data_IF_330303283089
#
_entry.id   IF_330303283089
#
_cell.length_a   1.000
_cell.length_b   1.000
_cell.length_c   1.000
_cell.angle_alpha   90.00
_cell.angle_beta   90.00
_cell.angle_gamma   90.00
#
_symmetry.space_group_name_H-M   'P 1'
#
loop_
_entity.id
_entity.type
_entity.pdbx_description
1 polymer ?
#
# COMPACT_ATOMS: atom_id res chain seq x y z
N UNK A 1 -39.65 4.16 15.86
CA UNK A 1 -39.43 3.11 16.76
C UNK A 1 -38.70 1.71 17.02
N UNK A 2 -38.03 1.17 17.59
CA UNK A 2 -36.75 0.49 17.53
C UNK A 2 -37.72 -0.93 17.87
N UNK A 3 -38.84 -0.82 18.48
CA UNK A 3 -39.97 -1.71 18.84
C UNK A 3 -40.89 -2.14 18.42
N UNK A 4 -41.29 -3.24 17.87
CA UNK A 4 -42.96 -2.97 17.21
C UNK A 4 -43.61 -2.90 18.81
N UNK A 5 -43.45 -3.57 19.62
CA UNK A 5 -44.38 -4.18 20.69
C UNK A 5 -44.34 -2.86 21.50
N UNK A 6 -43.97 -1.55 21.51
CA UNK A 6 -44.13 -0.27 22.03
C UNK A 6 -45.09 0.58 21.16
N UNK A 7 -45.50 0.41 20.17
CA UNK A 7 -46.96 0.90 19.03
C UNK A 7 -48.27 0.71 19.58
N UNK A 8 -48.47 1.82 19.62
CA UNK A 8 -50.27 1.59 19.91
C UNK A 8 -50.60 2.39 18.78
N UNK A 9 -52.00 2.40 18.62
CA UNK A 9 -52.97 2.66 17.57
C UNK A 9 -52.93 4.43 16.93
N UNK A 10 -51.98 4.79 19.00
CA UNK A 10 -52.02 6.98 18.35
C UNK A 10 -50.60 6.79 18.02
N UNK A 11 -50.04 5.85 17.88
CA UNK A 11 -48.00 6.12 17.72
C UNK A 11 -48.13 7.12 16.26
N UNK A 12 -47.72 7.79 16.01
CA UNK A 12 -47.51 8.66 14.57
C UNK A 12 -46.24 7.94 13.86
N UNK A 13 -45.96 6.72 13.25
CA UNK A 13 -44.94 6.24 12.85
C UNK A 13 -45.32 5.92 11.33
N UNK A 14 -43.97 5.77 10.67
CA UNK A 14 -44.24 5.01 9.54
C UNK A 14 -43.31 4.14 9.21
N UNK A 15 -43.69 3.25 7.94
CA UNK A 15 -42.70 1.99 7.92
C UNK A 15 -41.96 2.10 6.43
N UNK A 16 -40.63 1.97 6.42
CA UNK A 16 -40.23 2.48 4.96
C UNK A 16 -39.76 0.79 4.87
N UNK A 17 -39.86 0.67 2.99
CA UNK A 17 -39.67 -0.79 3.05
C UNK A 17 -38.80 -0.40 1.36
N UNK A 18 -37.31 -0.88 1.29
CA UNK A 18 -36.78 -1.03 -0.37
C UNK A 18 -37.42 -2.16 -1.22
N UNK A 19 -38.00 -1.67 -1.84
CA UNK A 19 -38.68 -2.52 -3.36
C UNK A 19 -37.87 -2.64 -4.45
N UNK A 20 -38.28 -3.39 -5.57
CA UNK A 20 -37.33 -3.23 -6.44
C UNK A 20 -36.62 -2.21 -7.57
N UNK A 21 -35.92 -2.31 -8.13
CA UNK A 21 -34.82 -0.78 -8.75
C UNK A 21 -34.36 -0.02 -7.77
N UNK A 22 -34.19 -0.30 -6.33
CA UNK A 22 -34.04 0.99 -5.61
C UNK A 22 -35.20 2.02 -5.32
N UNK A 23 -36.59 1.40 -5.39
CA UNK A 23 -37.34 2.15 -4.82
C UNK A 23 -38.17 1.88 -3.29
N UNK A 24 -38.77 2.97 -2.75
CA UNK A 24 -38.71 2.93 -1.50
C UNK A 24 -40.36 2.87 -1.63
N UNK A 25 -41.38 2.10 -0.47
CA UNK A 25 -42.42 2.16 -0.50
C UNK A 25 -42.75 2.61 0.96
N UNK A 26 -43.86 3.77 1.34
CA UNK A 26 -43.93 4.33 2.75
C UNK A 26 -45.24 3.62 3.19
N UNK A 27 -45.63 2.89 4.00
CA UNK A 27 -46.35 2.70 4.76
C UNK A 27 -47.03 3.45 6.07
N UNK A 28 -47.84 3.59 6.46
CA UNK A 28 -48.73 4.27 7.52
C UNK A 28 -49.75 2.95 8.06
N UNK A 29 -49.87 3.28 9.53
CA UNK A 29 -50.46 2.34 10.44
C UNK A 29 -52.19 2.00 9.81
N UNK A 30 -52.67 1.02 10.11
CA UNK A 30 -54.33 0.91 10.13
C UNK A 30 -55.06 1.35 11.29
N UNK A 31 -54.21 2.16 11.99
CA UNK A 31 -55.18 2.41 13.56
C UNK A 31 -54.95 1.51 14.90
N UNK A 32 -54.07 0.38 14.94
CA UNK A 32 -54.08 -0.50 15.76
C UNK A 32 -52.29 -0.62 16.39
N UNK A 33 -51.77 -0.33 15.19
CA UNK A 33 -50.27 -0.82 15.52
C UNK A 33 -49.85 0.89 15.43
N UNK A 34 -50.39 1.65 14.65
CA UNK A 34 -49.70 2.83 14.68
C UNK A 34 -51.00 3.64 13.74
N UNK A 35 -50.75 5.16 14.09
CA UNK A 35 -52.03 5.72 13.52
C UNK A 35 -52.11 5.50 11.86
N UNK A 36 -53.47 5.67 11.35
CA UNK A 36 -53.18 5.93 9.96
C UNK A 36 -53.75 6.94 9.22
N UNK A 37 -53.50 7.13 8.18
CA UNK A 37 -53.78 8.35 7.08
C UNK A 37 -55.56 8.53 6.97
N UNK A 38 -56.12 9.86 6.51
CA UNK A 38 -57.55 9.93 6.64
C UNK A 38 -57.15 10.61 4.87
N UNK A 39 -58.41 10.09 4.50
CA UNK A 39 -58.42 11.46 3.09
C UNK A 39 -58.54 12.52 3.27
N UNK A 40 -57.59 13.12 2.34
CA UNK A 40 -57.38 14.22 2.37
C UNK A 40 -55.98 15.06 3.09
N UNK A 41 -55.15 13.90 4.12
CA UNK A 41 -53.80 13.76 4.37
C UNK A 41 -53.22 14.55 3.29
N UNK A 42 -52.10 15.30 3.31
CA UNK A 42 -50.81 15.79 2.31
C UNK A 42 -49.99 14.59 3.16
N UNK A 43 -49.10 14.00 2.77
CA UNK A 43 -47.77 13.73 2.88
C UNK A 43 -46.82 14.32 2.22
N UNK A 44 -45.50 14.86 2.80
CA UNK A 44 -45.11 15.41 2.36
C UNK A 44 -43.29 14.53 2.34
N UNK A 45 -42.75 14.38 1.84
CA UNK A 45 -41.40 13.90 1.46
C UNK A 45 -40.31 14.44 1.35
N UNK A 46 -39.38 14.53 2.41
CA UNK A 46 -38.08 14.93 2.08
C UNK A 46 -37.08 13.64 2.27
N UNK A 47 -36.27 13.95 0.86
CA UNK A 47 -35.09 13.03 0.80
C UNK A 47 -33.57 13.52 0.23
N UNK A 48 -32.89 12.86 0.33
CA UNK A 48 -31.15 13.04 0.03
C UNK A 48 -31.23 12.33 -0.92
N UNK A 49 -30.52 13.34 -2.00
CA UNK A 49 -29.84 12.65 -3.47
C UNK A 49 -28.44 13.11 -3.35
N UNK A 50 -27.65 11.67 -2.88
CA UNK A 50 -26.28 11.78 -3.00
C UNK A 50 -25.72 11.41 -4.50
N UNK A 51 -24.50 11.79 -4.67
CA UNK A 51 -23.41 11.37 -5.83
C UNK A 51 -22.82 10.59 -5.64
N UNK A 52 -23.32 9.33 -4.42
CA UNK A 52 -22.65 7.94 -4.14
C UNK A 52 -21.42 8.13 -4.16
N UNK A 53 -20.17 7.83 -4.88
CA UNK A 53 -18.94 7.34 -4.98
C UNK A 53 -18.28 8.88 -5.44
N UNK A 54 -18.93 9.63 -6.76
CA UNK A 54 -18.45 10.68 -7.71
C UNK A 54 -17.52 11.63 -6.46
N UNK A 55 -18.44 12.39 -5.11
CA UNK A 55 -18.03 13.21 -4.41
C UNK A 55 -16.76 12.73 -3.74
N UNK A 56 -16.61 11.90 -3.64
CA UNK A 56 -15.43 11.17 -2.99
C UNK A 56 -13.38 11.69 -3.43
N UNK A 57 -13.07 12.16 -2.34
CA UNK A 57 -11.85 12.70 -2.86
C UNK A 57 -12.14 14.46 -3.06
N UNK A 58 -12.96 14.97 -2.57
CA UNK A 58 -12.88 16.24 -3.28
C UNK A 58 -12.38 16.96 -2.42
N UNK A 59 -11.46 17.90 -2.35
CA UNK A 59 -10.83 18.57 -1.86
C UNK A 59 -11.10 20.15 -1.43
N UNK A 60 -11.89 20.91 -2.67
CA UNK A 60 -12.60 21.87 -2.71
C UNK A 60 -13.46 22.21 -2.28
N UNK A 61 -14.34 23.04 -1.30
CA UNK A 61 -15.32 23.09 -0.75
C UNK A 61 -15.81 24.77 -0.82
N UNK A 62 -17.11 24.99 -1.62
CA UNK A 62 -17.66 26.54 -1.46
C UNK A 62 -18.83 26.77 -0.66
N UNK A 63 -18.57 27.30 0.46
CA UNK A 63 -19.29 28.36 0.90
C UNK A 63 -20.88 29.08 0.67
N UNK A 64 -21.92 28.84 0.53
CA UNK A 64 -23.04 29.81 0.09
C UNK A 64 -22.57 31.25 0.83
N UNK A 65 -23.68 32.54 -0.35
CA UNK A 65 -22.77 33.13 0.31
C UNK A 65 -23.03 33.78 1.74
N UNK A 66 -24.03 33.15 2.29
CA UNK A 66 -24.53 33.43 3.97
C UNK A 66 -24.87 32.20 4.13
N UNK A 67 -24.51 31.96 5.94
CA UNK A 67 -25.23 30.73 6.45
C UNK A 67 -25.71 31.15 7.63
N UNK A 68 -27.47 31.48 7.79
CA UNK A 68 -28.15 32.31 8.68
C UNK A 68 -27.98 33.30 9.06
N UNK A 69 -27.88 33.99 7.68
CA UNK A 69 -27.66 35.67 7.84
C UNK A 69 -26.56 35.85 7.89
N UNK A 70 -25.07 35.35 8.04
CA UNK A 70 -24.29 35.57 8.45
C UNK A 70 -23.32 35.47 7.05
N UNK A 71 -22.48 36.24 6.54
CA UNK A 71 -21.90 36.76 5.07
C UNK A 71 -20.17 36.62 5.98
N UNK A 72 -19.44 36.67 4.68
CA UNK A 72 -17.97 36.84 5.08
C UNK A 72 -17.29 35.48 5.20
N UNK A 73 -18.05 34.04 5.60
CA UNK A 73 -17.44 32.58 5.64
C UNK A 73 -16.40 32.21 4.93
N UNK A 74 -15.31 31.82 6.04
CA UNK A 74 -14.49 31.07 4.85
C UNK A 74 -14.19 29.70 5.43
N UNK A 75 -14.33 29.14 4.45
CA UNK A 75 -14.17 27.29 4.40
C UNK A 75 -12.84 27.04 4.48
N UNK A 76 -12.37 25.76 5.14
CA UNK A 76 -10.91 25.38 4.81
C UNK A 76 -11.51 23.89 5.74
N UNK A 77 -10.72 23.61 4.43
CA UNK A 77 -10.33 21.65 4.05
C UNK A 77 -9.78 20.90 5.18
N UNK A 78 -10.38 19.80 6.30
CA UNK A 78 -9.53 19.39 7.00
C UNK A 78 -9.48 18.22 6.73
N UNK A 79 -10.31 17.77 5.55
CA UNK A 79 -10.08 16.60 4.70
C UNK A 79 -10.55 16.50 3.65
N UNK A 80 -10.10 15.64 2.71
CA UNK A 80 -10.86 15.07 1.82
C UNK A 80 -12.26 14.40 1.77
N UNK A 81 -13.35 14.77 0.91
CA UNK A 81 -14.35 14.62 1.31
C UNK A 81 -14.55 12.81 1.03
N UNK A 82 -15.29 12.09 1.88
CA UNK A 82 -15.58 10.93 2.05
C UNK A 82 -16.72 10.48 2.37
N UNK A 83 -17.11 8.84 2.50
CA UNK A 83 -18.21 8.48 2.67
C UNK A 83 -19.38 7.74 1.93
N UNK A 84 -19.38 8.54 0.55
CA UNK A 84 -20.01 7.61 -0.72
C UNK A 84 -20.06 6.81 -1.29
N UNK A 85 -20.93 5.51 -0.73
CA UNK A 85 -20.60 4.43 -1.36
C UNK A 85 -21.84 3.86 -2.94
N UNK A 86 -21.67 2.79 -3.38
CA UNK A 86 -22.52 2.73 -4.50
C UNK A 86 -23.17 1.65 -3.74
N UNK A 87 -24.49 1.10 -4.12
CA UNK A 87 -25.22 0.37 -3.52
C UNK A 87 -24.79 -0.79 -3.39
N UNK A 88 -24.85 -1.67 -2.81
CA UNK A 88 -24.14 -3.28 -2.45
C UNK A 88 -24.34 -4.73 -3.21
N UNK A 89 -23.91 -4.75 -3.91
CA UNK A 89 -24.17 -6.07 -4.96
C UNK A 89 -24.46 -7.28 -4.58
N UNK A 90 -25.22 -7.88 -5.39
CA UNK A 90 -26.05 -8.84 -5.12
C UNK A 90 -24.69 -10.10 -4.01
N UNK A 91 -23.47 -10.45 -4.74
CA UNK A 91 -23.03 -11.18 -4.52
C UNK A 91 -21.86 -10.90 -3.14
N UNK A 92 -21.86 -9.55 -2.50
CA UNK A 92 -21.30 -9.02 -1.68
C UNK A 92 -22.78 -9.29 -0.51
N UNK A 93 -23.86 -9.20 -0.74
CA UNK A 93 -24.82 -9.32 0.89
C UNK A 93 -25.21 -10.73 0.63
N UNK A 94 -24.94 -12.00 -0.52
CA UNK A 94 -25.16 -13.19 0.07
C UNK A 94 -24.03 -13.81 0.77
N UNK A 95 -22.36 -12.93 0.61
CA UNK A 95 -21.54 -13.33 1.32
C UNK A 95 -21.47 -13.23 2.54
N UNK A 96 -21.89 -11.61 3.54
CA UNK A 96 -22.23 -10.65 4.39
C UNK A 96 -23.42 -10.75 5.26
N UNK A 97 -24.71 -11.51 4.38
CA UNK A 97 -26.15 -11.61 5.22
C UNK A 97 -26.05 -12.98 5.84
N UNK A 98 -25.13 -14.11 5.81
CA UNK A 98 -25.28 -15.41 7.05
C UNK A 98 -24.44 -14.49 7.95
N UNK A 99 -23.53 -13.76 7.62
CA UNK A 99 -22.48 -13.43 9.16
C UNK A 99 -23.41 -12.47 10.21
N UNK A 100 -23.76 -11.43 9.45
CA UNK A 100 -24.72 -10.26 10.05
C UNK A 100 -25.72 -10.93 10.90
N UNK A 101 -26.32 -12.33 9.89
CA UNK A 101 -27.62 -13.52 10.79
C UNK A 101 -26.68 -13.97 11.90
N UNK A 102 -25.43 -14.24 12.04
CA UNK A 102 -24.67 -15.39 12.80
C UNK A 102 -24.30 -14.39 13.92
N UNK A 103 -24.32 -12.74 13.60
CA UNK A 103 -23.97 -11.95 15.14
C UNK A 103 -25.03 -11.23 15.94
N UNK A 104 -25.97 -11.89 15.59
CA UNK A 104 -27.04 -11.82 16.35
C UNK A 104 -27.10 -10.29 16.98
N UNK A 105 -26.70 -9.58 16.24
CA UNK A 105 -26.64 -7.73 16.77
C UNK A 105 -25.78 -8.05 18.36
N UNK A 106 -24.85 -8.63 17.92
CA UNK A 106 -23.60 -8.31 19.19
C UNK A 106 -22.83 -9.10 18.38
N UNK A 107 -21.47 -8.00 18.37
CA UNK A 107 -19.96 -7.78 18.23
C UNK A 107 -19.43 -8.70 19.56
N UNK A 108 -19.37 -10.26 19.62
CA UNK A 108 -18.16 -11.07 20.39
C UNK A 108 -16.89 -11.53 19.65
N UNK A 109 -17.26 -11.48 18.38
CA UNK A 109 -15.98 -12.52 17.91
C UNK A 109 -15.17 -11.00 16.83
N UNK A 110 -14.24 -11.17 16.83
CA UNK A 110 -13.08 -10.48 15.67
C UNK A 110 -13.90 -10.07 14.63
N UNK A 111 -14.93 -11.48 13.82
CA UNK A 111 -15.38 -11.33 12.17
C UNK A 111 -16.39 -10.28 12.90
N UNK A 112 -17.57 -10.98 13.83
CA UNK A 112 -18.52 -9.74 14.23
C UNK A 112 -18.20 -8.22 14.08
N UNK A 113 -17.06 -7.87 14.55
CA UNK A 113 -16.68 -5.95 14.67
C UNK A 113 -16.23 -5.96 13.26
N UNK A 114 -15.65 -6.98 11.99
CA UNK A 114 -15.54 -6.71 10.42
C UNK A 114 -16.85 -6.59 10.04
N UNK A 115 -17.68 -7.18 10.15
CA UNK A 115 -19.09 -6.96 9.81
C UNK A 115 -20.03 -6.03 10.34
N UNK A 116 -19.94 -5.39 11.10
CA UNK A 116 -20.71 -4.29 11.73
C UNK A 116 -19.25 -2.91 11.54
N UNK A 117 -18.38 -3.23 11.35
CA UNK A 117 -17.70 -1.94 10.89
C UNK A 117 -17.83 -1.83 9.53
N UNK A 118 -17.69 -2.96 8.54
CA UNK A 118 -18.47 -2.31 7.38
C UNK A 118 -19.72 -2.03 7.01
N UNK A 119 -20.57 -2.25 8.10
CA UNK A 119 -21.97 -2.02 7.32
C UNK A 119 -22.00 -0.26 8.28
N UNK A 120 -21.22 0.13 9.55
CA UNK A 120 -21.29 1.03 10.01
C UNK A 120 -20.58 2.02 9.13
N UNK A 121 -19.26 2.29 7.97
CA UNK A 121 -18.35 2.63 6.78
C UNK A 121 -18.37 2.19 5.95
N UNK A 122 -19.58 1.73 4.66
CA UNK A 122 -19.04 1.16 3.63
C UNK A 122 -18.03 1.20 2.72
N UNK A 123 -17.46 2.67 3.05
CA UNK A 123 -16.49 3.18 2.18
C UNK A 123 -15.16 2.45 3.05
N UNK A 124 -15.02 1.22 3.05
CA UNK A 124 -14.32 -0.04 3.60
C UNK A 124 -14.00 -0.70 2.50
N UNK A 125 -12.38 -0.68 2.30
CA UNK A 125 -11.93 -1.76 0.88
C UNK A 125 -11.80 -3.07 1.99
N UNK A 126 -10.72 -2.77 3.03
CA UNK A 126 -10.09 -3.60 4.40
C UNK A 126 -10.35 -3.63 5.40
N UNK A 127 -10.39 -4.58 6.38
CA UNK A 127 -11.14 -4.30 7.72
C UNK A 127 -9.91 -5.51 8.54
N UNK A 128 -9.10 -5.17 9.61
CA UNK A 128 -8.34 -5.86 10.60
C UNK A 128 -9.17 -5.93 11.70
N UNK A 129 -9.15 -6.77 12.27
CA UNK A 129 -9.43 -6.76 13.85
C UNK A 129 -8.89 -8.27 14.80
N UNK A 130 -8.22 -7.29 15.69
CA UNK A 130 -7.65 -8.37 16.89
C UNK A 130 -7.84 -8.05 18.05
N UNK A 131 -7.95 -9.13 19.05
CA UNK A 131 -8.40 -9.20 20.62
C UNK A 131 -7.05 -8.34 21.44
N UNK A 132 -7.29 -7.29 22.44
CA UNK A 132 -5.95 -6.96 22.80
C UNK A 132 -5.19 -8.07 23.60
N UNK A 133 -5.61 -9.30 24.04
CA UNK A 133 -4.75 -10.24 24.37
C UNK A 133 -3.94 -10.80 23.40
N UNK A 134 -3.78 -10.51 21.99
CA UNK A 134 -3.10 -11.57 21.37
C UNK A 134 -2.18 -10.34 20.71
N UNK A 135 -1.84 -8.94 21.28
CA UNK A 135 -1.27 -7.89 21.11
C UNK A 135 -1.74 -6.19 21.23
N UNK A 136 -1.09 -5.27 21.99
CA UNK A 136 -1.54 -3.82 21.91
C UNK A 136 -0.99 -3.09 20.41
N UNK A 137 -1.42 -2.16 20.33
CA UNK A 137 -0.97 -0.82 19.68
C UNK A 137 -0.33 0.02 20.21
N UNK A 138 0.69 0.93 19.77
CA UNK A 138 1.21 1.92 20.02
C UNK A 138 1.52 2.78 18.81
N UNK A 139 1.35 4.53 18.79
CA UNK A 139 1.14 4.72 17.71
C UNK A 139 2.32 5.46 17.47
N UNK A 140 3.24 5.20 18.28
CA UNK A 140 5.18 5.29 18.07
C UNK A 140 5.87 4.45 17.05
N UNK A 141 5.60 2.88 18.28
CA UNK A 141 6.12 1.55 17.90
C UNK A 141 5.71 0.80 17.09
N UNK A 142 4.20 0.87 16.53
CA UNK A 142 3.24 0.34 16.15
C UNK A 142 2.50 -0.95 16.92
N UNK A 143 2.44 -2.29 16.10
CA UNK A 143 1.56 -3.67 16.98
C UNK A 143 3.36 -4.06 17.77
N UNK A 144 2.66 -4.25 18.77
CA UNK A 144 3.31 -5.01 20.19
C UNK A 144 2.90 -6.18 20.09
N UNK A 145 3.67 -7.20 20.97
CA UNK A 145 3.22 -8.42 21.21
C UNK A 145 2.68 -8.69 22.92
N UNK A 146 2.86 -7.30 23.53
CA UNK A 146 2.21 -7.14 24.67
C UNK A 146 0.96 -7.13 25.18
N UNK A 147 0.77 -7.91 25.67
CA UNK A 147 -1.41 -8.08 26.14
C UNK A 147 -1.89 -6.68 26.69
N UNK A 148 -3.21 -6.70 26.18
CA UNK A 148 -3.49 -5.16 26.41
C UNK A 148 -5.00 -5.95 26.60
N UNK A 149 -5.96 -6.38 27.75
CA UNK A 149 -7.00 -6.73 27.85
C UNK A 149 -8.20 -5.91 27.90
N UNK A 150 -9.38 -6.61 27.18
CA UNK A 150 -11.02 -5.58 27.70
C UNK A 150 -10.45 -4.81 26.09
N UNK A 151 -9.40 -4.60 25.41
CA UNK A 151 -9.68 -3.97 24.47
C UNK A 151 -9.71 -4.83 23.05
N UNK A 152 -10.26 -4.43 21.89
CA UNK A 152 -10.05 -4.71 20.22
C UNK A 152 -9.81 -3.59 19.70
N UNK A 153 -8.68 -4.08 19.25
CA UNK A 153 -8.15 -3.12 17.44
C UNK A 153 -8.80 -3.39 16.82
N UNK A 154 -8.78 -2.57 15.56
CA UNK A 154 -10.01 -2.15 14.35
C UNK A 154 -8.82 -1.43 13.24
N UNK A 155 -8.02 -1.71 12.56
CA UNK A 155 -7.71 -1.40 11.55
C UNK A 155 -8.37 -1.32 10.10
N UNK A 156 -8.62 0.31 9.58
CA UNK A 156 -9.63 -0.20 8.38
C UNK A 156 -9.36 0.45 7.41
N UNK A 157 -8.55 -0.16 6.09
CA UNK A 157 -8.34 0.63 4.68
C UNK A 157 -9.80 1.03 4.05
N UNK A 158 -9.80 2.01 3.68
CA UNK A 158 -10.48 2.82 3.17
C UNK A 158 -10.46 2.87 2.13
N UNK A 159 -11.44 2.70 0.84
CA UNK A 159 -11.54 3.16 -0.59
C UNK A 159 -10.70 4.25 -1.11
N UNK A 160 -10.95 5.09 -0.42
CA UNK A 160 -9.90 6.65 -0.57
C UNK A 160 -8.30 6.47 -0.49
N UNK A 161 -8.05 5.19 0.26
CA UNK A 161 -6.34 4.94 0.22
C UNK A 161 -5.74 5.87 1.39
N UNK A 162 -6.76 6.68 2.05
CA UNK A 162 -6.56 7.44 3.46
C UNK A 162 -7.07 7.00 4.52
N UNK A 163 -6.28 7.04 5.58
CA UNK A 163 -6.08 6.70 6.94
C UNK A 163 -7.82 8.04 7.28
N UNK A 164 -8.65 7.14 8.24
CA UNK A 164 -9.66 7.76 8.89
C UNK A 164 -10.30 8.81 9.45
N UNK A 165 -10.20 9.68 9.17
CA UNK A 165 -10.29 11.47 10.42
C UNK A 165 -10.78 10.87 12.03
N UNK A 166 -10.37 11.13 12.74
CA UNK A 166 -10.80 11.52 14.30
C UNK A 166 -12.26 11.61 14.45
N UNK A 167 -12.99 11.95 13.61
CA UNK A 167 -14.67 12.14 13.66
C UNK A 167 -14.83 10.86 13.12
N UNK A 168 -14.26 10.49 11.73
CA UNK A 168 -14.63 9.21 11.54
C UNK A 168 -14.55 8.04 12.61
N UNK A 169 -13.32 7.85 12.80
CA UNK A 169 -13.22 6.93 14.12
C UNK A 169 -14.07 6.93 15.29
N UNK A 170 -14.37 8.10 15.69
CA UNK A 170 -15.38 8.62 17.04
C UNK A 170 -16.89 7.67 16.31
N UNK A 171 -17.08 7.83 15.30
CA UNK A 171 -18.87 7.82 14.43
C UNK A 171 -18.59 6.45 15.14
N UNK A 172 -17.46 5.87 14.41
CA UNK A 172 -17.63 4.44 13.57
C UNK A 172 -17.67 3.99 15.48
N UNK A 173 -16.79 4.21 16.49
CA UNK A 173 -16.70 3.63 17.79
C UNK A 173 -18.13 3.91 18.40
N UNK A 174 -18.49 5.12 18.17
CA UNK A 174 -20.24 5.14 18.69
C UNK A 174 -21.25 4.38 18.46
N UNK A 175 -20.58 4.00 16.76
CA UNK A 175 -21.68 3.19 16.47
C UNK A 175 -21.77 1.35 16.61
N UNK A 176 -20.77 0.90 17.11
CA UNK A 176 -20.63 0.07 17.67
C UNK A 176 -21.32 0.05 18.61
N UNK A 177 -20.99 0.90 19.85
CA UNK A 177 -21.33 0.70 21.42
C UNK A 177 -22.79 0.18 21.83
N UNK A 178 -23.67 -0.14 20.46
CA UNK A 178 -25.05 -0.74 21.30
C UNK A 178 -24.24 -2.56 20.89
N UNK A 179 -23.34 -2.75 20.29
CA UNK A 179 -23.52 -4.13 19.85
C UNK A 179 -22.18 -4.73 20.57
N UNK A 180 -21.10 -3.76 21.04
CA UNK A 180 -20.42 -4.28 22.29
C UNK A 180 -20.24 -5.10 22.88
N UNK A 181 -19.60 -6.40 23.58
CA UNK A 181 -19.76 -6.64 25.02
C UNK A 181 -19.63 -5.07 25.77
N UNK A 182 -19.52 -5.33 27.53
CA UNK A 182 -19.86 -4.20 28.35
C UNK A 182 -18.43 -4.01 28.61
N UNK A 183 -17.73 -5.04 28.92
CA UNK A 183 -16.44 -5.19 29.39
C UNK A 183 -15.68 -4.87 27.93
N UNK A 184 -15.47 -4.72 26.94
CA UNK A 184 -14.73 -4.25 25.58
C UNK A 184 -14.68 -2.93 25.10
N UNK A 185 -13.92 -2.45 24.43
CA UNK A 185 -12.97 -1.33 24.28
C UNK A 185 -12.88 -1.37 22.77
N UNK A 186 -13.35 -1.12 22.03
CA UNK A 186 -12.79 -1.07 20.09
C UNK A 186 -12.06 0.16 20.30
N UNK A 187 -10.86 -0.24 19.50
CA UNK A 187 -10.01 1.05 19.68
C UNK A 187 -9.40 0.85 17.96
N UNK A 188 -9.80 2.24 17.15
CA UNK A 188 -9.50 2.02 15.81
C UNK A 188 -8.15 2.99 15.66
N UNK A 189 -7.38 2.38 14.96
CA UNK A 189 -6.04 2.10 14.69
C UNK A 189 -5.48 2.27 13.33
N UNK A 190 -4.65 3.49 12.81
CA UNK A 190 -4.49 3.77 11.60
C UNK A 190 -3.74 2.71 10.48
N UNK A 191 -4.26 2.53 9.57
CA UNK A 191 -3.33 1.59 8.55
C UNK A 191 -2.08 2.00 8.42
N UNK A 192 -1.17 1.19 8.38
CA UNK A 192 -0.19 1.43 7.50
C UNK A 192 0.29 0.51 6.37
N UNK A 193 0.70 1.39 5.34
CA UNK A 193 1.08 0.68 3.96
C UNK A 193 2.55 0.71 3.94
N UNK A 194 2.53 -0.62 3.79
CA UNK A 194 4.17 -0.96 3.27
C UNK A 194 4.45 -0.83 1.58
N UNK A 195 5.20 0.06 1.10
CA UNK A 195 5.26 -0.34 -0.37
C UNK A 195 6.54 -0.83 -1.11
N UNK A 196 5.88 -1.87 -1.99
CA UNK A 196 6.53 -2.76 -2.48
C UNK A 196 7.13 -2.17 -3.90
N UNK A 197 8.60 -1.48 -4.07
CA UNK A 197 9.29 -1.27 -5.58
C UNK A 197 9.66 -2.22 -5.93
N UNK A 198 9.32 -2.72 -7.19
CA UNK A 198 9.85 -3.78 -8.01
C UNK A 198 10.89 -3.59 -9.06
N UNK A 199 12.11 -4.26 -9.17
CA UNK A 199 13.02 -4.15 -10.14
C UNK A 199 12.76 -5.17 -11.14
N UNK A 200 12.40 -5.39 -11.97
CA UNK A 200 12.29 -6.56 -12.82
C UNK A 200 12.56 -6.58 -14.25
N UNK A 201 13.45 -7.82 -14.56
CA UNK A 201 14.43 -7.45 -15.80
C UNK A 201 13.67 -8.81 -16.58
N UNK A 202 13.55 -9.13 -17.86
CA UNK A 202 12.60 -9.84 -18.78
C UNK A 202 13.84 -10.05 -19.25
N UNK A 203 13.67 -11.65 -19.95
CA UNK A 203 14.10 -11.68 -21.30
C UNK A 203 13.26 -12.66 -22.37
N UNK A 204 13.37 -12.17 -23.11
CA UNK A 204 12.16 -13.09 -24.02
C UNK A 204 12.83 -13.12 -25.31
N UNK A 205 11.94 -14.38 -26.06
CA UNK A 205 12.38 -14.42 -27.60
C UNK A 205 11.70 -14.13 -28.70
N UNK A 206 12.50 -12.88 -29.08
CA UNK A 206 12.00 -12.47 -30.01
C UNK A 206 11.36 -13.13 -31.62
N UNK A 207 11.63 -13.91 -31.39
CA UNK A 207 11.40 -14.80 -32.59
C UNK A 207 9.64 -15.78 -32.19
N UNK A 208 9.58 -15.86 -31.37
CA UNK A 208 8.17 -16.20 -30.75
C UNK A 208 7.04 -15.17 -30.77
N UNK A 209 7.49 -13.96 -30.81
CA UNK A 209 6.51 -12.70 -30.89
C UNK A 209 6.56 -11.70 -31.78
N UNK A 210 5.64 -10.92 -32.12
CA UNK A 210 5.48 -9.87 -32.96
C UNK A 210 5.41 -8.26 -32.41
N UNK A 211 5.12 -9.11 -30.97
CA UNK A 211 5.20 -8.02 -29.52
C UNK A 211 6.79 -7.26 -29.82
N UNK A 212 7.03 -5.56 -29.57
CA UNK A 212 8.27 -4.99 -28.93
C UNK A 212 8.52 -4.89 -27.54
N UNK A 213 9.86 -5.12 -27.19
CA UNK A 213 10.32 -4.39 -25.93
C UNK A 213 9.16 -4.20 -25.22
N UNK A 214 8.40 -2.98 -25.31
CA UNK A 214 8.45 -1.92 -24.96
C UNK A 214 6.15 -2.23 -24.23
N UNK A 215 6.01 -3.12 -25.57
CA UNK A 215 4.82 -3.82 -25.46
C UNK A 215 4.98 -5.47 -24.22
N UNK A 216 5.91 -6.10 -24.00
CA UNK A 216 5.82 -6.80 -23.66
C UNK A 216 6.11 -6.30 -21.88
N UNK A 217 7.00 -5.25 -21.86
CA UNK A 217 7.01 -4.59 -20.63
C UNK A 217 5.84 -4.25 -20.07
N UNK A 218 4.60 -3.29 -21.01
CA UNK A 218 3.58 -3.24 -19.72
C UNK A 218 2.72 -3.88 -20.20
N UNK A 219 2.67 -5.17 -20.65
CA UNK A 219 1.66 -6.70 -20.19
C UNK A 219 2.47 -7.05 -18.99
N UNK A 220 3.42 -7.00 -18.93
CA UNK A 220 4.30 -7.49 -17.50
C UNK A 220 3.27 -6.52 -15.97
N UNK A 221 3.27 -4.95 -16.14
CA UNK A 221 3.05 -4.01 -15.84
C UNK A 221 1.97 -4.23 -15.08
N UNK A 222 0.74 -4.18 -16.45
CA UNK A 222 -0.32 -4.78 -16.13
C UNK A 222 -0.69 -5.89 -15.50
N UNK A 223 0.40 -6.89 -15.70
CA UNK A 223 0.26 -8.28 -14.75
C UNK A 223 0.56 -7.95 -13.39
N UNK A 224 1.64 -7.32 -13.18
CA UNK A 224 2.00 -6.64 -11.58
C UNK A 224 0.85 -5.99 -10.87
N UNK A 225 0.16 -4.99 -11.62
CA UNK A 225 -0.70 -4.20 -11.05
C UNK A 225 -2.05 -5.07 -10.89
N UNK A 226 -2.38 -6.04 -11.72
CA UNK A 226 -3.49 -7.26 -11.38
C UNK A 226 -3.42 -8.24 -9.82
N UNK A 227 -1.82 -8.36 -9.78
CA UNK A 227 -1.52 -8.97 -8.65
C UNK A 227 -1.62 -7.82 -7.33
N UNK A 228 -1.01 -6.81 -7.54
CA UNK A 228 -1.53 -5.76 -6.48
C UNK A 228 -2.77 -5.56 -6.18
N UNK A 229 -3.45 -5.63 -6.91
CA UNK A 229 -5.03 -5.46 -6.86
C UNK A 229 -5.67 -6.72 -6.34
N UNK A 230 -5.79 -7.67 -6.84
CA UNK A 230 -6.15 -8.94 -6.55
C UNK A 230 -5.83 -9.41 -5.49
N UNK A 231 -4.44 -9.51 -4.98
CA UNK A 231 -3.85 -10.62 -3.79
C UNK A 231 -3.58 -9.47 -2.89
N UNK A 232 -3.08 -8.24 -2.91
CA UNK A 232 -2.37 -7.44 -1.53
C UNK A 232 -3.17 -6.13 -1.05
N UNK A 233 -4.06 -5.64 -1.15
CA UNK A 233 -5.00 -4.60 -1.09
C UNK A 233 -6.12 -5.54 0.40
N UNK A 234 -5.36 -6.25 1.11
CA UNK A 234 -6.57 -6.72 2.36
C UNK A 234 -5.35 -7.12 3.48
N UNK A 235 -5.37 -7.35 4.12
CA UNK A 235 -5.15 -7.49 5.83
C UNK A 235 -4.74 -8.88 5.59
N UNK A 236 -3.71 -9.14 6.24
CA UNK A 236 -3.15 -10.66 5.93
C UNK A 236 -2.55 -10.95 4.92
N UNK A 237 -2.52 -10.62 3.92
CA UNK A 237 -2.13 -10.45 2.32
C UNK A 237 -0.35 -10.82 2.27
N UNK A 238 -0.06 -11.74 2.76
CA UNK A 238 1.38 -11.67 2.24
C UNK A 238 1.92 -11.99 0.86
N UNK A 239 3.00 -10.90 0.41
CA UNK A 239 3.82 -11.04 -1.04
C UNK A 239 4.33 -12.09 -0.88
N UNK A 240 4.60 -12.87 -1.73
CA UNK A 240 4.54 -14.36 -2.19
C UNK A 240 5.64 -14.05 -3.63
N UNK A 241 6.93 -13.65 -3.24
CA UNK A 241 7.50 -13.38 -4.73
C UNK A 241 7.98 -14.57 -5.97
N UNK A 242 8.15 -15.91 -5.48
CA UNK A 242 7.39 -16.85 -6.36
C UNK A 242 6.86 -16.83 -7.35
N UNK A 243 5.25 -16.52 -6.62
CA UNK A 243 3.80 -16.62 -7.12
C UNK A 243 3.60 -15.54 -7.97
N UNK A 244 4.36 -14.60 -7.75
CA UNK A 244 4.84 -13.36 -8.69
C UNK A 244 5.28 -13.21 -10.06
N UNK A 245 6.39 -13.99 -9.82
CA UNK A 245 7.09 -14.46 -11.01
C UNK A 245 6.76 -15.46 -12.17
N UNK A 246 5.98 -16.21 -11.15
CA UNK A 246 5.31 -17.17 -11.90
C UNK A 246 4.17 -16.56 -13.39
N UNK A 247 3.25 -15.63 -12.32
CA UNK A 247 2.33 -15.03 -13.08
C UNK A 247 3.07 -13.70 -14.72
N UNK A 248 4.43 -13.39 -14.16
CA UNK A 248 5.28 -12.85 -15.34
C UNK A 248 5.82 -13.72 -16.21
N UNK A 249 6.24 -15.11 -16.04
CA UNK A 249 6.83 -15.90 -16.79
C UNK A 249 5.34 -16.25 -17.80
N UNK A 250 4.24 -16.28 -17.26
CA UNK A 250 2.91 -17.15 -17.66
C UNK A 250 2.44 -15.62 -18.93
N UNK A 251 2.92 -14.26 -18.77
CA UNK A 251 1.97 -13.20 -18.99
C UNK A 251 1.87 -13.31 -20.63
N UNK A 252 2.78 -13.84 -21.69
CA UNK A 252 3.27 -13.84 -22.57
C UNK A 252 4.24 -14.97 -22.57
N UNK A 253 3.49 -16.20 -24.12
CA UNK A 253 5.01 -17.24 -24.32
C UNK A 253 6.13 -16.99 -24.75
N UNK A 254 6.35 -16.14 -25.32
CA UNK A 254 7.55 -15.29 -25.87
C UNK A 254 8.46 -15.23 -24.76
N UNK A 255 7.93 -15.03 -23.22
CA UNK A 255 8.74 -15.00 -22.46
C UNK A 255 9.62 -16.22 -21.83
N UNK A 256 10.68 -16.08 -21.53
CA UNK A 256 11.77 -16.63 -21.28
C UNK A 256 12.25 -17.32 -19.76
N UNK A 257 11.95 -16.22 -19.26
CA UNK A 257 12.42 -16.02 -17.87
C UNK A 257 12.16 -14.57 -17.47
N UNK A 258 12.50 -14.20 -15.75
CA UNK A 258 12.77 -12.93 -15.05
C UNK A 258 13.23 -12.70 -14.20
N UNK A 259 14.16 -12.05 -14.09
CA UNK A 259 14.50 -11.36 -12.94
C UNK A 259 13.96 -10.27 -11.64
N UNK A 260 13.60 -10.70 -11.08
CA UNK A 260 12.78 -9.31 -10.37
C UNK A 260 13.50 -9.60 -8.75
N UNK A 261 13.93 -8.04 -8.33
CA UNK A 261 14.33 -7.64 -6.79
C UNK A 261 13.00 -7.01 -6.25
N UNK A 262 12.95 -7.15 -5.35
CA UNK A 262 11.82 -6.80 -4.23
C UNK A 262 12.97 -5.32 -3.44
N UNK A 263 11.83 -4.06 -2.83
CA UNK A 263 12.58 -2.96 -2.16
C UNK A 263 11.16 -3.03 -0.97
N UNK A 264 11.11 -2.90 -0.11
CA UNK A 264 10.42 -2.29 0.84
C UNK A 264 10.27 -0.26 1.17
N UNK A 265 9.84 -0.38 0.86
CA UNK A 265 9.65 1.40 0.86
C UNK A 265 8.32 2.11 2.25
N UNK A 266 8.66 3.04 3.02
CA UNK A 266 7.99 3.93 3.79
C UNK A 266 8.02 5.16 3.79
N UNK A 267 7.08 5.83 3.61
CA UNK A 267 6.90 7.19 3.52
C UNK A 267 7.11 7.97 5.04
N UNK A 268 7.75 8.37 5.68
CA UNK A 268 7.21 9.89 6.65
C UNK A 268 7.32 11.52 5.93
N UNK A 269 6.11 11.70 6.92
CA UNK A 269 6.25 13.33 6.96
C UNK A 269 6.52 14.43 8.35
N UNK A 270 7.55 15.07 7.52
CA UNK A 270 8.38 15.17 9.10
C UNK A 270 7.77 16.53 9.06
N UNK A 271 7.69 17.40 10.09
CA UNK A 271 7.52 18.94 10.38
C UNK A 271 8.74 19.41 9.88
N UNK A 272 8.66 19.99 9.21
CA UNK A 272 9.84 21.02 8.77
C UNK A 272 10.23 22.16 9.79
N UNK A 273 11.31 21.97 9.99
CA UNK A 273 12.18 23.22 11.24
C UNK A 273 11.66 23.08 12.18
N UNK A 274 11.47 21.49 12.79
CA UNK A 274 11.36 21.12 14.36
C UNK A 274 12.55 19.93 14.24
N UNK A 275 13.03 19.81 15.30
CA UNK A 275 13.68 18.39 15.58
C UNK A 275 12.32 17.46 16.23
N UNK A 276 12.42 16.33 15.11
CA UNK A 276 11.95 15.10 15.39
C UNK A 276 12.26 13.97 15.70
N UNK A 277 11.89 13.11 16.83
CA UNK A 277 12.09 11.52 16.32
C UNK A 277 11.45 11.22 15.53
N UNK A 278 11.84 9.64 14.58
CA UNK A 278 11.02 9.14 13.72
C UNK A 278 11.57 7.81 13.88
N UNK A 279 10.51 6.73 13.65
CA UNK A 279 10.64 5.38 13.88
C UNK A 279 9.59 4.91 13.15
N UNK A 280 10.51 4.14 12.06
CA UNK A 280 10.15 3.40 10.58
C UNK A 280 9.76 2.04 11.11
N UNK A 281 8.69 1.23 10.89
CA UNK A 281 8.96 -0.31 11.32
C UNK A 281 8.13 -0.44 10.28
N UNK A 282 9.20 -1.64 9.49
CA UNK A 282 9.17 -2.68 8.17
C UNK A 282 8.25 -3.93 8.69
N UNK A 283 8.59 -3.89 10.11
CA UNK A 283 8.21 -5.12 10.53
C UNK A 283 8.62 -6.38 9.56
N UNK A 284 9.27 -6.70 9.12
CA UNK A 284 10.02 -7.56 8.51
C UNK A 284 11.70 -7.26 8.37
N UNK A 285 12.08 -8.84 8.56
CA UNK A 285 13.79 -8.29 8.34
C UNK A 285 14.46 -7.60 7.46
N UNK A 286 15.45 -6.81 7.68
CA UNK A 286 16.07 -6.25 6.63
C UNK A 286 17.10 -7.15 6.82
N UNK A 287 18.18 -7.06 5.52
CA UNK A 287 19.10 -8.04 4.66
C UNK A 287 20.23 -6.97 5.77
N UNK A 288 21.42 -8.22 6.11
CA UNK A 288 22.43 -7.76 6.46
C UNK A 288 23.18 -8.98 7.14
N UNK A 289 24.04 -9.57 6.00
CA UNK A 289 24.49 -11.80 5.87
C UNK A 289 25.47 -11.57 6.88
N UNK A 290 26.16 -9.79 7.27
CA UNK A 290 27.24 -10.32 8.48
C UNK A 290 27.53 -8.78 8.66
N UNK A 291 27.87 -8.55 10.06
CA UNK A 291 27.74 -7.36 10.46
C UNK A 291 28.88 -6.24 9.90
N UNK A 292 28.70 -5.37 9.61
CA UNK A 292 29.98 -4.24 8.68
C UNK A 292 29.65 -4.49 7.68
N UNK A 293 28.55 -5.46 6.68
CA UNK A 293 27.74 -5.53 5.55
C UNK A 293 28.36 -4.30 4.35
N UNK A 294 28.15 -3.51 4.97
CA UNK A 294 27.71 -1.59 4.02
C UNK A 294 28.37 -0.84 4.53
N UNK A 295 29.33 -1.10 5.44
CA UNK A 295 30.56 -0.50 6.31
C UNK A 295 30.90 0.89 5.57
N UNK A 296 30.61 0.63 4.11
CA UNK A 296 31.92 1.58 3.50
C UNK A 296 30.97 1.78 2.07
N UNK A 297 29.67 1.46 1.79
CA UNK A 297 29.22 1.50 0.15
C UNK A 297 27.51 2.07 0.54
N UNK A 298 27.15 1.55 1.78
CA UNK A 298 25.90 1.24 2.54
C UNK A 298 24.71 0.64 1.47
N UNK A 299 23.53 0.81 1.16
CA UNK A 299 22.81 0.29 0.35
C UNK A 299 21.79 -0.75 0.36
N UNK A 300 21.94 -1.10 1.33
CA UNK A 300 20.45 -1.86 2.05
C UNK A 300 19.35 -0.97 3.25
N UNK A 301 19.98 0.19 2.78
CA UNK A 301 18.71 1.19 3.29
C UNK A 301 19.43 2.32 2.60
N UNK A 302 17.78 3.16 1.89
CA UNK A 302 18.38 4.49 1.36
C UNK A 302 16.90 5.62 1.45
N UNK A 303 17.37 6.65 1.73
CA UNK A 303 16.27 7.39 1.11
C UNK A 303 16.07 8.25 0.10
N UNK A 304 15.17 9.10 -0.29
CA UNK A 304 14.96 10.45 -0.77
C UNK A 304 16.01 11.67 -0.44
N UNK A 305 15.89 12.29 -0.81
CA UNK A 305 16.90 13.22 -0.79
C UNK A 305 15.97 14.69 0.48
N UNK A 306 17.02 15.43 1.28
CA UNK A 306 16.69 16.50 2.40
C UNK A 306 17.21 17.26 2.60
N UNK A 307 17.00 18.35 3.29
CA UNK A 307 17.72 19.49 3.54
C UNK A 307 17.88 19.90 4.91
N UNK A 308 19.05 20.29 5.10
CA UNK A 308 19.66 20.34 6.77
C UNK A 308 19.87 22.11 6.71
N UNK A 309 19.62 22.43 7.79
CA UNK A 309 20.14 23.39 8.37
C UNK A 309 19.95 25.02 7.85
N UNK A 310 18.47 24.95 6.90
CA UNK A 310 18.68 25.99 5.83
C UNK A 310 19.85 26.29 4.80
N UNK A 311 20.47 25.16 4.09
CA UNK A 311 21.25 25.18 2.87
C UNK A 311 20.38 24.17 1.75
N UNK A 312 19.84 25.07 1.53
CA UNK A 312 18.80 24.47 -0.06
C UNK A 312 19.89 23.69 -1.39
N UNK A 313 21.66 24.26 -0.88
CA UNK A 313 22.24 23.80 -2.00
C UNK A 313 23.05 22.43 -1.77
N UNK A 314 22.92 21.67 -1.02
CA UNK A 314 23.35 20.43 -0.37
C UNK A 314 22.44 19.29 0.10
N UNK A 315 22.09 18.03 -0.64
CA UNK A 315 21.25 17.35 -0.31
C UNK A 315 21.55 16.19 0.00
N UNK A 316 20.88 15.71 1.25
CA UNK A 316 21.49 14.63 2.42
C UNK A 316 20.27 13.57 1.99
N UNK A 317 21.16 12.52 2.06
CA UNK A 317 20.75 10.93 1.99
C UNK A 317 20.81 10.09 3.53
N UNK A 318 20.14 9.14 3.46
CA UNK A 318 20.04 8.25 4.96
C UNK A 318 21.03 7.14 3.97
N UNK A 319 21.51 6.27 5.19
CA UNK A 319 22.35 5.12 4.26
C UNK A 319 22.52 4.40 5.68
N UNK A 320 22.94 3.02 6.24
CA UNK A 320 23.40 2.58 7.40
C UNK A 320 24.60 1.68 7.17
N UNK A 321 25.18 1.25 8.61
CA UNK A 321 26.93 1.16 8.59
C UNK A 321 27.04 -0.60 8.35
N UNK A 322 25.42 -1.39 8.26
CA UNK A 322 25.79 -2.65 8.67
C UNK A 322 26.15 -3.51 9.71
N UNK A 323 26.12 -2.07 10.79
CA UNK A 323 26.63 -2.45 12.75
C UNK A 323 25.45 -2.29 13.32
N UNK A 324 24.48 -1.62 12.97
CA UNK A 324 23.29 -0.95 13.69
C UNK A 324 22.86 -0.20 13.92
N UNK A 325 24.38 0.82 13.30
CA UNK A 325 23.74 2.69 13.01
C UNK A 325 22.63 3.21 11.89
N UNK A 326 21.75 3.96 11.74
CA UNK A 326 22.17 5.42 10.30
C UNK A 326 22.30 6.22 10.12
N UNK A 327 23.50 6.37 8.75
CA UNK A 327 23.94 7.77 9.12
C UNK A 327 23.30 8.47 8.19
N UNK A 328 23.94 9.85 8.03
CA UNK A 328 23.50 10.79 7.25
C UNK A 328 24.67 11.25 6.58
N UNK A 329 24.52 11.26 5.12
CA UNK A 329 25.52 11.50 4.29
C UNK A 329 25.14 12.83 2.85
N UNK A 330 25.95 13.20 2.17
CA UNK A 330 25.94 13.97 1.03
C UNK A 330 27.13 13.34 -0.34
N UNK A 331 26.72 14.00 -1.37
CA UNK A 331 27.64 13.53 -2.05
C UNK A 331 28.62 14.95 -2.59
N UNK A 332 29.78 14.65 -3.08
CA UNK A 332 31.05 15.76 -3.21
C UNK A 332 31.58 14.90 -4.43
N UNK A 333 30.82 15.82 -5.51
CA UNK A 333 31.37 15.24 -7.19
C UNK A 333 31.34 13.17 -7.01
N UNK A 334 30.14 13.20 -6.71
CA UNK A 334 29.25 11.63 -6.47
C UNK A 334 29.98 10.69 -5.80
N UNK A 335 31.19 11.36 -4.79
CA UNK A 335 31.21 10.25 -3.56
C UNK A 335 30.91 10.43 -1.97
N UNK A 336 30.24 9.58 -1.42
CA UNK A 336 29.71 9.75 -0.11
C UNK A 336 30.58 10.71 0.77
N UNK A 337 30.25 11.24 1.23
CA UNK A 337 30.46 12.11 2.52
C UNK A 337 29.92 12.15 3.52
N UNK A 338 30.13 11.89 5.03
CA UNK A 338 29.25 11.43 6.07
C UNK A 338 29.49 12.93 6.59
N UNK A 339 28.18 13.32 6.71
CA UNK A 339 27.89 14.05 7.85
C UNK A 339 27.57 13.55 9.45
N UNK A 340 26.43 12.92 9.70
CA UNK A 340 26.68 12.23 10.49
C UNK A 340 26.83 10.77 10.28
N UNK A 341 27.65 9.94 11.25
CA UNK A 341 28.18 8.52 11.76
C UNK A 341 26.89 7.62 12.43
N UNK A 342 26.24 8.55 13.11
CA UNK A 342 25.54 7.84 14.45
C UNK A 342 23.73 8.56 14.31
N UNK A 343 23.25 9.01 13.34
CA UNK A 343 22.45 9.91 13.26
C UNK A 343 20.96 8.65 13.70
N UNK A 344 21.13 7.66 13.90
CA UNK A 344 20.10 6.68 14.06
C UNK A 344 20.48 5.43 14.48
N UNK A 345 19.41 4.37 14.69
CA UNK A 345 20.08 2.97 15.06
C UNK A 345 18.66 2.40 14.26
N UNK A 346 19.09 1.23 13.38
CA UNK A 346 18.61 -0.23 12.66
C UNK A 346 18.60 -1.35 13.55
N UNK A 347 17.56 -2.06 13.80
CA UNK A 347 17.81 -3.06 14.03
C UNK A 347 17.03 -4.35 13.00
N UNK A 348 17.96 -4.88 12.35
CA UNK A 348 18.13 -5.80 11.26
C UNK A 348 16.68 -6.88 11.09
N UNK A 349 16.53 -6.99 12.70
CA UNK A 349 15.48 -8.33 12.61
C UNK A 349 14.47 -8.10 12.89
N UNK A 350 13.65 -7.05 13.26
CA UNK A 350 12.71 -6.81 13.35
C UNK A 350 12.56 -5.68 12.49
N UNK A 351 13.10 -5.33 11.90
CA UNK A 351 12.72 -4.33 10.82
C UNK A 351 12.71 -2.51 11.05
N UNK A 352 13.15 -2.20 12.56
CA UNK A 352 12.84 -1.21 12.77
C UNK A 352 14.23 -0.40 12.80
N UNK A 353 13.65 1.02 12.06
CA UNK A 353 14.34 1.90 12.07
C UNK A 353 14.20 3.45 13.09
N UNK A 354 15.46 3.87 13.50
CA UNK A 354 14.81 5.00 14.57
C UNK A 354 15.76 5.88 14.10
N UNK A 355 15.87 7.51 13.90
CA UNK A 355 16.05 8.24 13.70
C UNK A 355 15.98 9.26 14.75
N UNK A 356 17.13 9.69 15.73
CA UNK A 356 17.18 10.69 16.41
C UNK A 356 17.00 12.54 16.25
N UNK A 357 16.14 13.04 16.61
CA UNK A 357 16.31 14.62 16.82
C UNK A 357 16.85 15.46 15.87
N UNK A 358 16.22 14.55 14.59
CA UNK A 358 16.57 15.62 13.17
C UNK A 358 15.79 16.52 12.77
N UNK A 359 16.06 18.13 12.59
CA UNK A 359 15.27 18.94 11.81
C UNK A 359 15.48 19.15 10.35
N UNK A 360 14.75 18.97 9.94
CA UNK A 360 14.84 18.54 8.85
C UNK A 360 14.35 19.97 7.93
N UNK A 361 14.86 21.09 6.92
CA UNK A 361 14.18 22.63 6.78
C UNK A 361 13.53 22.39 5.08
N UNK A 362 13.49 20.93 3.90
CA UNK A 362 13.15 20.70 3.33
C UNK A 362 13.27 19.43 2.93
N UNK A 363 12.55 18.41 1.87
CA UNK A 363 12.13 17.66 1.26
C UNK A 363 12.52 18.13 -0.04
N UNK A 364 13.94 16.99 -0.90
CA UNK A 364 14.03 17.15 -2.31
C UNK A 364 12.88 16.67 -2.95
N UNK A 365 12.95 16.65 -4.52
CA UNK A 365 11.88 16.24 -5.19
C UNK A 365 11.76 14.83 -5.22
N UNK A 366 10.41 13.97 -4.84
CA UNK A 366 10.39 12.51 -5.16
C UNK A 366 9.68 12.16 -6.50
N UNK A 367 10.52 11.81 -7.18
CA UNK A 367 10.06 11.12 -8.44
C UNK A 367 9.67 12.37 -9.40
N UNK A 368 10.57 13.17 -9.13
CA UNK A 368 9.98 14.69 -10.12
C UNK A 368 9.28 15.44 -9.77
N UNK A 369 8.68 14.91 -8.50
CA UNK A 369 7.93 16.13 -8.50
C UNK A 369 7.86 16.72 -6.54
N UNK A 370 7.65 17.81 -6.50
CA UNK A 370 7.69 18.40 -5.21
C UNK A 370 7.22 17.28 -4.16
N UNK A 371 7.78 17.05 -2.88
CA UNK A 371 6.94 16.14 -2.45
C UNK A 371 7.03 16.69 -0.88
N UNK A 372 6.17 15.98 0.35
CA UNK A 372 6.28 16.71 1.07
C UNK A 372 6.67 15.78 2.14
N UNK A 373 6.48 14.32 1.47
CA UNK A 373 7.19 13.22 2.19
C UNK A 373 8.53 12.74 1.48
N UNK A 374 9.26 12.33 2.86
CA UNK A 374 10.49 11.40 2.46
C UNK A 374 10.00 9.89 2.50
N UNK A 375 10.76 9.25 1.58
CA UNK A 375 11.06 7.89 1.28
C UNK A 375 11.84 7.43 1.38
N UNK A 376 12.07 6.29 2.46
CA UNK A 376 12.65 5.28 2.87
C UNK A 376 12.65 4.42 2.21
N UNK A 377 13.18 3.44 1.48
CA UNK A 377 13.89 2.41 1.10
C UNK A 377 14.54 1.19 2.10
N UNK A 378 14.16 0.03 2.15
CA UNK A 378 14.93 -0.96 2.51
C UNK A 378 15.14 -2.80 2.00
N UNK A 379 16.32 -3.24 1.53
CA UNK A 379 16.44 -4.31 1.51
C UNK A 379 16.14 -5.50 2.52
N UNK A 380 15.21 -6.76 2.10
CA UNK A 380 14.56 -7.36 2.50
C UNK A 380 15.17 -8.44 2.90
N UNK A 381 15.10 -9.22 3.89
CA UNK A 381 16.29 -10.46 3.81
C UNK A 381 15.39 -11.41 2.91
N UNK A 382 14.26 -11.33 3.10
CA UNK A 382 13.55 -12.42 2.21
C UNK A 382 12.73 -12.02 1.26
N UNK A 383 12.32 -12.17 -0.16
CA UNK A 383 11.37 -11.31 -0.95
C UNK A 383 10.12 -12.09 -0.82
N UNK A 384 9.83 -12.77 0.34
CA UNK A 384 8.99 -12.91 0.56
C UNK A 384 8.14 -12.07 1.78
N UNK A 385 7.45 -11.49 2.14
CA UNK A 385 6.99 -10.02 3.01
C UNK A 385 5.73 -10.27 3.12
N UNK A 386 5.72 -10.57 4.74
CA UNK A 386 4.45 -10.83 5.28
C UNK A 386 4.30 -9.46 6.16
N UNK A 387 2.94 -8.66 6.02
CA UNK A 387 2.01 -7.67 6.90
C UNK A 387 1.74 -8.34 8.25
N UNK A 388 1.96 -7.37 9.08
CA UNK A 388 1.31 -7.17 10.64
C UNK A 388 0.42 -7.16 10.59
N UNK A 389 -0.96 -7.14 11.57
CA UNK A 389 -2.20 -6.66 12.01
C UNK A 389 -2.77 -5.14 11.04
N UNK A 390 -2.17 -4.55 11.58
CA UNK A 390 -2.23 -3.43 11.16
C UNK A 390 -1.99 -2.74 9.75
N UNK A 391 -1.22 -3.67 8.98
CA UNK A 391 -0.43 -3.46 7.36
C UNK A 391 -1.02 -4.01 6.85
N UNK A 392 -0.51 -3.14 5.59
CA UNK A 392 -1.07 -3.38 3.73
C UNK A 392 0.46 -3.91 3.16
N UNK A 393 0.26 -4.54 1.90
CA UNK A 393 1.06 -4.43 1.21
C UNK A 393 0.43 -3.55 0.00
N UNK A 394 1.35 -3.20 -0.38
CA UNK A 394 1.32 -2.38 -1.95
C UNK A 394 2.01 -2.17 -3.12
N UNK A 395 2.22 -2.73 -3.94
CA UNK A 395 3.09 -2.24 -4.92
C UNK A 395 3.21 -1.09 -5.63
N UNK A 396 4.33 -0.36 -5.44
CA UNK A 396 4.54 1.04 -5.82
C UNK A 396 4.82 0.85 -7.42
N UNK A 397 3.52 0.63 -8.09
CA UNK A 397 3.61 1.06 -9.60
C UNK A 397 4.34 2.02 -10.31
N UNK A 398 4.67 3.32 -9.69
CA UNK A 398 5.07 4.87 -10.43
C UNK A 398 6.95 3.95 -9.87
N UNK A 399 7.10 3.75 -8.94
CA UNK A 399 8.90 3.94 -8.57
C UNK A 399 8.82 2.08 -9.09
N UNK A 400 8.13 1.65 -9.50
CA UNK A 400 8.57 -0.12 -10.24
C UNK A 400 8.76 -0.13 -11.76
N UNK A 401 10.04 -0.59 -11.75
CA UNK A 401 10.86 -0.76 -12.79
C UNK A 401 10.78 -2.03 -14.03
N UNK A 402 10.36 -2.20 -15.44
CA UNK A 402 9.51 -3.57 -15.99
C UNK A 402 10.89 -3.04 -17.06
N UNK A 403 11.67 -3.66 -17.03
CA UNK A 403 12.26 -3.55 -18.43
C UNK A 403 12.40 -5.33 -18.73
N UNK A 404 13.03 -4.92 -19.96
CA UNK A 404 12.54 -6.26 -21.51
C UNK A 404 14.09 -6.13 -22.51
N UNK A 405 14.14 -7.30 -22.51
CA UNK A 405 15.41 -7.78 -23.18
C UNK A 405 15.51 -8.79 -24.18
N UNK A 406 15.87 -8.55 -25.54
CA UNK A 406 16.05 -9.88 -26.09
C UNK A 406 16.97 -11.01 -25.26
N UNK A 407 16.60 -12.12 -25.45
CA UNK A 407 17.42 -13.35 -25.04
C UNK A 407 18.42 -13.21 -26.82
N UNK A 408 19.57 -13.31 -26.51
CA UNK A 408 20.14 -13.64 -27.49
C UNK A 408 20.78 -15.03 -27.89
N UNK A 409 20.52 -15.66 -26.53
CA UNK A 409 20.90 -17.24 -26.56
C UNK A 409 19.91 -18.03 -27.50
N UNK A 410 18.54 -17.50 -27.40
CA UNK A 410 16.75 -18.21 -28.02
C UNK A 410 17.47 -17.90 -29.27
N UNK A 411 17.65 -16.65 -29.86
CA UNK A 411 17.77 -16.61 -31.35
C UNK A 411 18.97 -16.54 -32.15
N UNK A 412 19.97 -16.35 -31.47
CA UNK A 412 21.16 -16.50 -32.02
C UNK A 412 22.36 -17.85 -31.94
N UNK A 413 22.10 -18.49 -30.63
CA UNK A 413 22.57 -19.66 -30.20
C UNK A 413 24.27 -19.24 -29.87
N UNK A 414 24.47 -17.88 -29.02
CA UNK A 414 25.25 -17.06 -29.01
C UNK A 414 25.09 -17.25 -26.95
N UNK A 415 26.16 -16.98 -26.68
CA UNK A 415 26.00 -17.15 -25.05
C UNK A 415 25.75 -15.63 -24.51
N UNK A 416 24.84 -15.45 -23.50
CA UNK A 416 24.12 -14.66 -23.32
C UNK A 416 25.45 -13.89 -22.03
N UNK A 417 25.75 -12.73 -22.17
CA UNK A 417 26.23 -11.37 -21.57
C UNK A 417 25.85 -10.30 -20.79
N UNK A 418 25.73 -10.97 -19.35
CA UNK A 418 25.29 -9.38 -18.60
C UNK A 418 26.23 -9.10 -17.95
N UNK A 419 26.43 -7.48 -18.01
CA UNK A 419 27.50 -6.50 -17.72
C UNK A 419 26.41 -6.17 -16.76
N UNK A 420 26.76 -6.56 -15.66
CA UNK A 420 26.56 -5.45 -14.06
C UNK A 420 27.19 -4.47 -13.91
N UNK A 421 26.95 -3.29 -14.51
CA UNK A 421 26.89 -2.07 -14.08
C UNK A 421 26.80 -2.01 -12.47
N UNK A 422 27.57 -1.39 -11.39
CA UNK A 422 27.73 -1.36 -10.26
C UNK A 422 26.93 0.18 -10.19
N UNK A 423 25.83 1.08 -9.91
CA UNK A 423 25.12 2.00 -9.73
C UNK A 423 24.53 2.27 -10.85
N UNK A 424 23.24 2.40 -11.13
CA UNK A 424 22.69 3.17 -11.60
C UNK A 424 22.41 3.75 -12.79
N UNK A 425 22.44 2.92 -13.78
CA UNK A 425 22.15 3.36 -15.35
C UNK A 425 22.47 2.05 -15.90
N UNK A 426 21.30 1.32 -16.70
CA UNK A 426 21.73 0.30 -17.89
C UNK A 426 21.26 0.78 -19.05
N UNK A 427 23.00 0.97 -19.62
CA UNK A 427 23.23 1.15 -20.77
C UNK A 427 23.32 -0.34 -21.21
N UNK A 428 23.01 -1.03 -22.56
CA UNK A 428 22.82 -2.21 -22.81
C UNK A 428 23.57 -1.69 -24.17
N UNK A 429 24.89 -2.21 -23.89
CA UNK A 429 25.53 -2.35 -25.49
C UNK A 429 25.17 -3.64 -25.61
N UNK A 430 24.69 -3.94 -27.03
CA UNK A 430 24.38 -4.68 -27.74
C UNK A 430 26.33 -5.28 -28.42
N UNK A 431 27.21 -6.40 -28.02
CA UNK A 431 27.81 -6.70 -28.84
C UNK A 431 27.40 -7.01 -30.63
N UNK A 432 27.61 -6.71 -31.65
CA UNK A 432 27.40 -6.99 -32.56
C UNK A 432 28.37 -7.93 -32.97
N UNK A 433 28.31 -9.03 -32.71
CA UNK A 433 29.31 -10.09 -33.62
C UNK A 433 29.41 -10.07 -35.17
N UNK A 434 30.22 -9.61 -36.01
CA UNK A 434 30.03 -9.39 -36.99
C UNK A 434 30.91 -10.96 -37.79
N UNK A 435 30.38 -11.68 -37.92
CA UNK A 435 30.29 -12.97 -38.85
C UNK A 435 30.97 -12.72 -39.85
N UNK A 436 32.40 -12.69 -39.94
CA UNK A 436 33.22 -12.84 -40.97
C UNK A 436 33.39 -14.56 -41.37
N UNK A 437 32.61 -14.92 -42.35
CA UNK A 437 33.10 -16.12 -42.77
C UNK A 437 33.69 -16.66 -43.94
N UNK A 438 34.82 -16.60 -43.55
CA UNK A 438 35.96 -16.95 -44.42
C UNK A 438 36.19 -18.23 -44.59
N UNK A 439 36.02 -18.56 -46.15
CA UNK A 439 36.37 -19.75 -46.54
C UNK A 439 37.60 -19.77 -46.98
N UNK A 440 38.46 -20.79 -46.46
CA UNK A 440 39.29 -21.31 -46.95
C UNK A 440 39.79 -22.50 -47.16
N UNK A 441 39.58 -23.18 -48.20
CA UNK A 441 40.32 -24.85 -48.64
C UNK A 441 41.76 -24.64 -48.72
N UNK A 442 42.25 -25.37 -48.43
CA UNK A 442 43.74 -25.26 -48.77
C UNK A 442 44.73 -26.34 -47.51
N UNK A 443 44.28 -27.31 -47.79
CA UNK A 443 46.12 -29.10 -48.61
C UNK A 443 46.41 -28.99 -47.37
N UNK A 444 46.30 -30.21 -47.10
CA UNK A 444 47.79 -31.27 -46.19
C UNK A 444 49.21 -30.83 -46.40
N UNK A 445 50.09 -31.02 -45.65
CA UNK A 445 51.59 -31.42 -45.69
C UNK A 445 51.95 -31.88 -44.09
N UNK A 446 51.78 -33.55 -43.79
CA UNK A 446 52.81 -34.03 -43.00
C UNK A 446 53.96 -33.61 -42.75
N UNK A 447 54.52 -33.75 -41.67
CA UNK A 447 55.73 -33.61 -41.50
C UNK A 447 56.20 -34.26 -39.58
N UNK A 448 56.39 -35.33 -39.52
CA UNK A 448 56.95 -36.49 -38.56
C UNK A 448 57.83 -35.36 -37.88
N UNK A 449 58.33 -35.88 -36.48
CA UNK A 449 59.59 -35.67 -35.92
C UNK A 449 59.62 -35.84 -34.55
N UNK A 450 59.64 -36.86 -33.59
CA UNK A 450 60.16 -36.88 -32.63
C UNK A 450 61.26 -36.00 -31.84
N UNK A 451 60.98 -36.34 -30.53
CA UNK A 451 62.37 -36.30 -29.28
C UNK A 451 62.06 -36.05 -28.38
N UNK A 452 61.81 -36.49 -27.28
CA UNK A 452 62.81 -36.74 -26.03
C UNK A 452 63.36 -35.78 -24.90
N UNK A 453 62.91 -35.90 -23.96
CA UNK A 453 63.84 -35.67 -22.69
C UNK A 453 63.75 -34.46 -21.35
N UNK A 454 63.51 -35.54 -20.60
CA UNK A 454 63.91 -34.85 -19.13
C UNK A 454 62.46 -34.06 -18.54
#
# INVERSE_FOLDING_TARGET
ATDISQLTGASTVYYLQEIEAGKFEVYFGDGVISSGISDGNIVTLQYVVSNKTAANGATSFSSPSSIDGVTGITVTTVASASGGAEPETLDSIKLKAPLDFASQGRAVTTKDYEVFVRRLFPNTLAVSVWGGEDGSYDSSTGVSSTAEYGKVFISIKSTTGQNLTSVQKSNIVAGLTPYKVASITPVIVDTETTNLILKTTIQYDSSATTRTASEIAALVTTTISNYNDGELQSFNSPFRHSKLLGLIDNTDPSILNNTTTVLMAKFINPTLNISTDFTINFSNPIYNPHPGHNSTSGGVVASTGFYLGGVTNTEYFFDEDGRGNIRIYYLVRGVRTYFDATAGTIDYISGIIKINSLSMTGISEVDGSSSTRLRITAVPTSYDIVPVRNQILEIDLVNTSVGSNVDATATTGVGYVTTQTASGSSTTTVATATSTSSSSVGSSSASSSSSSGY
#
